data_IF_172035732075
#
_entry.id   IF_172035732075
#
_cell.length_a   1.000
_cell.length_b   1.000
_cell.length_c   1.000
_cell.angle_alpha   90.00
_cell.angle_beta   90.00
_cell.angle_gamma   90.00
#
_symmetry.space_group_name_H-M   'P 1'
#
loop_
_entity.id
_entity.type
_entity.pdbx_description
1 polymer ?
#
# COMPACT_ATOMS: atom_id res chain seq x y z
N UNK A 1 24.50 45.48 32.61
CA UNK A 1 24.39 43.81 32.41
C UNK A 1 22.82 43.63 32.21
N UNK A 2 21.42 44.86 32.31
CA UNK A 2 20.68 44.29 31.84
C UNK A 2 20.02 44.19 30.47
N UNK A 3 21.28 44.77 29.46
CA UNK A 3 20.86 44.62 27.94
C UNK A 3 20.85 43.63 27.11
N UNK A 4 22.02 42.72 27.92
CA UNK A 4 22.61 41.69 27.64
C UNK A 4 20.85 40.64 27.01
N UNK A 5 20.66 40.44 28.84
CA UNK A 5 19.59 39.42 28.94
C UNK A 5 17.96 39.75 28.05
N UNK A 6 17.71 41.09 28.24
CA UNK A 6 16.75 41.16 27.04
C UNK A 6 16.94 41.08 25.59
N UNK A 7 17.92 41.55 25.28
CA UNK A 7 18.54 41.45 23.72
C UNK A 7 18.69 39.51 23.65
N UNK A 8 19.09 38.77 24.47
CA UNK A 8 19.36 37.74 24.40
C UNK A 8 17.41 36.64 24.37
N UNK A 9 16.64 37.50 25.65
CA UNK A 9 15.45 36.93 25.56
C UNK A 9 14.42 36.94 24.22
N UNK A 10 14.63 38.38 23.17
CA UNK A 10 13.83 38.92 22.79
C UNK A 10 14.43 38.10 21.04
N UNK A 11 15.96 37.45 20.98
CA UNK A 11 16.03 36.71 20.68
C UNK A 11 15.91 35.00 20.53
N UNK A 12 15.19 34.84 21.56
CA UNK A 12 14.65 33.32 22.33
C UNK A 12 13.24 33.58 22.18
N UNK A 13 13.20 34.55 21.96
CA UNK A 13 11.13 34.48 21.63
C UNK A 13 11.10 34.81 20.35
N UNK A 14 11.81 34.99 19.86
CA UNK A 14 11.75 35.94 18.17
C UNK A 14 12.39 34.67 16.98
N UNK A 15 13.42 33.95 17.66
CA UNK A 15 13.80 32.54 16.79
C UNK A 15 13.57 31.49 17.25
N UNK A 16 13.79 31.35 18.42
CA UNK A 16 13.44 30.24 19.26
C UNK A 16 12.15 29.82 19.38
N UNK A 17 11.00 30.96 20.04
CA UNK A 17 9.63 30.11 20.25
C UNK A 17 9.19 29.80 18.60
N UNK A 18 9.43 30.62 17.21
CA UNK A 18 8.35 30.32 15.86
C UNK A 18 9.35 28.84 15.40
N UNK A 19 11.20 28.91 16.02
CA UNK A 19 11.66 27.08 15.70
C UNK A 19 10.97 26.35 16.06
N UNK A 20 11.05 26.29 17.58
CA UNK A 20 10.07 25.16 18.59
C UNK A 20 8.53 24.83 17.85
N UNK A 21 7.77 26.40 17.85
CA UNK A 21 6.16 25.79 16.84
C UNK A 21 6.29 25.19 15.94
N UNK A 22 7.62 25.26 14.95
CA UNK A 22 7.67 24.85 13.87
C UNK A 22 8.09 23.05 14.01
N UNK A 23 8.67 23.08 14.80
CA UNK A 23 8.91 21.30 15.38
C UNK A 23 8.23 20.27 15.97
N UNK A 24 7.27 21.13 16.66
CA UNK A 24 5.79 21.17 17.57
C UNK A 24 4.69 20.64 16.23
N UNK A 25 4.77 21.16 15.51
CA UNK A 25 3.90 21.32 14.54
C UNK A 25 4.02 20.14 13.54
N UNK A 26 5.26 19.77 13.04
CA UNK A 26 5.99 18.44 12.21
C UNK A 26 5.77 17.41 12.79
N UNK A 27 6.11 17.41 14.03
CA UNK A 27 5.98 16.26 14.94
C UNK A 27 4.83 15.84 15.81
N UNK A 28 3.60 16.44 15.86
CA UNK A 28 2.51 16.30 16.98
C UNK A 28 1.15 15.20 15.88
N UNK A 29 1.55 15.72 14.79
CA UNK A 29 0.87 14.66 13.89
C UNK A 29 1.58 13.23 14.46
N UNK A 30 2.57 12.49 14.74
CA UNK A 30 3.20 11.73 15.46
C UNK A 30 2.86 10.91 16.83
N UNK A 31 2.35 11.96 17.26
CA UNK A 31 2.15 11.84 18.62
C UNK A 31 0.17 11.52 18.83
N UNK A 32 -0.54 12.09 17.87
CA UNK A 32 -1.86 11.72 17.64
C UNK A 32 -1.97 10.50 16.95
N UNK A 33 -0.85 10.34 16.08
CA UNK A 33 -1.17 8.53 15.59
C UNK A 33 -1.01 7.33 16.45
N UNK A 34 0.10 7.72 17.88
CA UNK A 34 0.50 6.92 18.57
C UNK A 34 -0.88 6.46 19.34
N UNK A 35 -1.62 7.55 19.65
CA UNK A 35 -3.07 7.78 20.55
C UNK A 35 -3.97 7.08 19.78
N UNK A 36 -3.77 6.51 18.57
CA UNK A 36 -5.03 5.94 17.62
C UNK A 36 -5.90 7.28 17.18
N UNK A 37 -5.70 8.86 17.14
CA UNK A 37 -6.32 9.62 16.93
C UNK A 37 -6.24 9.97 15.57
N UNK A 38 -6.73 9.41 14.99
CA UNK A 38 -6.16 8.94 13.18
C UNK A 38 -7.00 10.21 12.83
N UNK A 39 -8.21 10.35 12.95
CA UNK A 39 -9.05 11.52 12.11
C UNK A 39 -8.10 13.04 12.61
N UNK A 40 -7.83 13.19 13.95
CA UNK A 40 -6.68 14.68 14.28
C UNK A 40 -5.24 14.31 12.89
N UNK A 41 -4.72 13.92 13.07
CA UNK A 41 -3.59 13.04 12.45
C UNK A 41 -3.55 13.38 10.84
N UNK A 42 -5.04 12.72 10.24
CA UNK A 42 -5.20 13.14 8.94
C UNK A 42 -5.40 14.25 8.60
N UNK A 43 -5.93 15.24 9.38
CA UNK A 43 -6.24 16.93 9.41
C UNK A 43 -5.04 17.66 9.35
N UNK A 44 -4.00 17.26 10.15
CA UNK A 44 -3.34 17.92 10.03
C UNK A 44 -1.55 17.61 9.16
N UNK A 45 -2.26 16.40 8.36
CA UNK A 45 -1.10 16.02 6.94
C UNK A 45 -2.10 16.83 6.03
N UNK A 46 -3.41 17.18 6.01
CA UNK A 46 -4.02 17.86 5.13
C UNK A 46 -3.38 19.08 5.01
N UNK A 47 -3.81 19.46 6.21
CA UNK A 47 -2.69 21.00 6.14
C UNK A 47 -1.67 21.26 5.63
N UNK A 48 -0.98 19.91 6.63
CA UNK A 48 0.99 20.42 5.95
C UNK A 48 0.63 19.80 4.36
N UNK A 49 -0.12 19.17 3.79
CA UNK A 49 -0.81 19.08 1.85
C UNK A 49 -0.39 20.68 0.94
N UNK A 50 -1.14 21.10 2.11
CA UNK A 50 -0.91 22.66 1.37
C UNK A 50 -0.07 23.33 0.78
N UNK A 51 1.27 22.70 1.79
CA UNK A 51 2.28 23.94 1.95
C UNK A 51 3.29 23.09 1.09
N UNK A 52 3.28 21.93 0.57
CA UNK A 52 3.85 20.92 -0.54
C UNK A 52 3.73 21.58 -1.93
N UNK A 53 4.64 21.76 -2.45
CA UNK A 53 4.81 22.08 -4.31
C UNK A 53 3.97 20.93 -4.73
N UNK A 54 3.18 21.41 -5.56
CA UNK A 54 2.05 20.70 -6.90
C UNK A 54 2.94 19.25 -7.48
N UNK A 55 4.57 19.54 -7.87
CA UNK A 55 4.91 18.32 -8.47
C UNK A 55 5.55 17.28 -7.57
N UNK A 56 5.79 18.01 -6.14
CA UNK A 56 5.97 16.71 -5.06
C UNK A 56 4.53 16.44 -4.65
N UNK A 57 3.74 16.66 -4.79
CA UNK A 57 2.14 15.70 -4.50
C UNK A 57 1.78 14.79 -5.64
N UNK A 58 1.94 15.43 -6.62
CA UNK A 58 2.15 14.75 -8.03
C UNK A 58 3.37 13.72 -8.10
N UNK A 59 4.30 13.25 -7.96
CA UNK A 59 5.65 12.44 -7.44
C UNK A 59 4.58 11.95 -6.50
N UNK A 60 4.08 12.06 -5.25
CA UNK A 60 3.88 11.26 -4.63
C UNK A 60 2.53 10.16 -4.79
N UNK A 61 1.64 10.80 -5.41
CA UNK A 61 0.39 10.33 -5.99
C UNK A 61 0.90 9.28 -6.56
N UNK A 62 1.97 9.40 -7.86
CA UNK A 62 1.87 8.36 -9.04
C UNK A 62 3.04 7.34 -8.41
N UNK A 63 3.19 7.23 -7.27
CA UNK A 63 4.35 7.05 -6.67
C UNK A 63 2.98 5.73 -5.46
N UNK A 64 2.21 6.23 -5.21
CA UNK A 64 1.02 5.51 -4.84
C UNK A 64 0.16 4.41 -5.66
N UNK A 65 -0.40 5.40 -6.85
CA UNK A 65 -1.03 4.73 -7.63
C UNK A 65 0.15 3.18 -8.51
N UNK A 66 0.93 3.75 -8.47
CA UNK A 66 2.20 2.48 -8.79
C UNK A 66 2.16 1.54 -8.60
N UNK A 67 2.07 1.68 -6.22
CA UNK A 67 2.54 0.66 -5.73
C UNK A 67 1.33 0.18 -5.49
N UNK A 68 0.17 0.66 -5.53
CA UNK A 68 -1.31 -0.59 -5.39
C UNK A 68 -1.43 -0.76 -6.22
N UNK A 69 -1.52 -0.96 -7.68
CA UNK A 69 -1.21 -1.89 -8.98
C UNK A 69 -0.38 -2.31 -9.12
N UNK A 70 1.12 -2.41 -8.36
CA UNK A 70 2.07 -3.49 -8.62
C UNK A 70 1.07 -4.53 -7.05
N UNK A 71 0.93 -3.93 -6.03
CA UNK A 71 0.07 -4.78 -5.14
C UNK A 71 -0.76 -5.36 -5.41
N UNK A 72 -1.87 -5.10 -6.08
CA UNK A 72 -2.87 -5.84 -6.88
C UNK A 72 -2.88 -6.88 -7.76
N UNK A 73 -1.69 -6.42 -8.45
CA UNK A 73 -0.86 -7.59 -9.66
C UNK A 73 -0.51 -8.70 -8.97
N UNK A 74 0.17 -8.67 -7.37
CA UNK A 74 0.76 -9.35 -6.59
C UNK A 74 -0.18 -10.40 -5.93
N UNK A 75 -1.74 -9.33 -5.84
CA UNK A 75 -2.44 -10.42 -4.83
C UNK A 75 -3.33 -11.49 -6.36
N UNK A 76 -3.26 -11.22 -7.51
CA UNK A 76 -3.88 -11.98 -8.85
C UNK A 76 -3.22 -12.67 -8.71
N UNK A 77 -1.81 -12.40 -8.63
CA UNK A 77 -1.15 -13.95 -8.93
C UNK A 77 -0.84 -14.62 -7.65
N UNK A 78 -1.29 -14.79 -6.94
CA UNK A 78 -1.62 -15.32 -5.35
C UNK A 78 -2.60 -15.94 -5.84
N UNK A 79 -3.89 -15.38 -6.10
CA UNK A 79 -5.00 -16.28 -5.96
C UNK A 79 -5.05 -17.43 -7.43
N UNK A 80 -4.17 -16.63 -8.63
CA UNK A 80 -4.23 -17.43 -9.24
C UNK A 80 -3.25 -18.48 -9.12
N UNK A 81 -2.50 -18.85 -8.55
CA UNK A 81 -1.59 -19.99 -7.56
C UNK A 81 -2.89 -21.08 -7.08
N UNK A 82 -3.14 -20.15 -6.12
CA UNK A 82 -4.29 -21.05 -5.40
C UNK A 82 -5.42 -21.96 -5.94
N UNK A 83 -6.00 -20.78 -6.92
CA UNK A 83 -6.66 -21.22 -7.91
C UNK A 83 -6.51 -22.88 -9.13
N UNK A 84 -5.51 -22.53 -9.87
CA UNK A 84 -4.61 -23.76 -10.13
C UNK A 84 -4.34 -24.99 -9.37
N UNK A 85 -4.01 -24.97 -7.68
CA UNK A 85 -3.79 -25.97 -7.35
C UNK A 85 -5.56 -26.58 -6.66
N UNK A 86 -6.08 -25.82 -6.36
CA UNK A 86 -7.64 -26.21 -6.02
C UNK A 86 -7.99 -26.97 -7.48
N UNK A 87 -8.01 -26.49 -8.64
CA UNK A 87 -8.13 -27.26 -10.05
C UNK A 87 -7.52 -28.50 -9.82
N UNK A 88 -6.28 -28.80 -9.30
CA UNK A 88 -4.99 -30.16 -9.50
C UNK A 88 -5.92 -30.61 -8.83
N UNK A 89 -6.14 -30.20 -7.26
CA UNK A 89 -7.10 -31.61 -6.55
C UNK A 89 -8.61 -31.90 -6.10
N UNK A 90 -8.92 -31.24 -7.05
CA UNK A 90 -10.44 -31.41 -7.73
C UNK A 90 -10.27 -32.38 -8.86
N UNK A 91 -9.58 -31.99 -10.12
CA UNK A 91 -9.00 -33.08 -10.64
C UNK A 91 -8.45 -34.53 -10.13
N UNK A 92 -7.07 -34.22 -8.69
CA UNK A 92 -6.57 -35.82 -8.51
C UNK A 92 -8.40 -36.72 -7.43
N UNK A 93 -9.15 -35.76 -7.05
CA UNK A 93 -10.21 -35.93 -6.30
C UNK A 93 -11.24 -36.73 -7.27
N UNK A 94 -11.40 -36.38 -8.30
CA UNK A 94 -12.75 -36.98 -9.19
C UNK A 94 -12.60 -38.28 -10.48
N UNK A 95 -11.07 -38.74 -10.38
CA UNK A 95 -10.46 -39.66 -11.14
C UNK A 95 -10.51 -39.45 -12.72
N UNK A 96 -11.15 -38.51 -13.28
CA UNK A 96 -11.11 -38.26 -14.31
C UNK A 96 -10.03 -38.01 -15.53
N UNK A 97 -9.51 -38.69 -16.30
CA UNK A 97 -8.45 -38.46 -16.48
C UNK A 97 -8.60 -37.70 -18.17
N UNK A 98 -9.77 -37.44 -18.26
CA UNK A 98 -9.80 -36.71 -19.66
C UNK A 98 -10.12 -35.02 -20.21
N UNK A 99 -9.70 -34.64 -18.98
CA UNK A 99 -10.10 -33.23 -18.83
C UNK A 99 -8.55 -31.92 -19.38
N UNK A 100 -8.68 -31.61 -20.30
CA UNK A 100 -7.61 -31.32 -20.91
C UNK A 100 -7.35 -29.82 -20.23
N UNK A 101 -8.20 -29.46 -19.54
CA UNK A 101 -7.71 -28.09 -18.59
C UNK A 101 -6.12 -28.16 -17.57
N UNK A 102 -6.12 -29.25 -17.90
CA UNK A 102 -4.77 -29.46 -16.61
C UNK A 102 -3.15 -29.36 -17.88
N UNK A 103 -3.21 -29.62 -19.10
CA UNK A 103 -2.41 -29.63 -19.94
C UNK A 103 -1.27 -28.43 -19.51
N UNK A 104 -0.27 -28.84 -18.79
CA UNK A 104 0.76 -27.52 -18.13
C UNK A 104 0.37 -26.78 -17.33
N UNK A 105 -0.23 -27.38 -16.51
CA UNK A 105 -0.27 -26.65 -15.22
C UNK A 105 0.91 -26.42 -14.27
N UNK A 106 1.91 -27.72 -14.29
CA UNK A 106 3.20 -27.53 -13.81
C UNK A 106 4.10 -26.19 -14.47
N UNK A 107 3.88 -25.77 -16.01
CA UNK A 107 4.90 -24.44 -16.86
C UNK A 107 3.93 -23.57 -15.77
N UNK A 108 2.41 -23.61 -15.94
CA UNK A 108 1.88 -22.48 -15.50
C UNK A 108 2.06 -22.04 -14.26
N UNK A 109 2.37 -23.10 -13.04
CA UNK A 109 2.70 -22.42 -11.99
C UNK A 109 4.75 -22.28 -11.55
N UNK A 110 5.60 -22.53 -12.53
CA UNK A 110 6.71 -22.38 -12.85
C UNK A 110 6.66 -20.40 -13.14
N UNK A 111 5.80 -20.43 -14.13
CA UNK A 111 5.71 -18.80 -14.83
C UNK A 111 5.20 -18.09 -13.78
N UNK A 112 3.92 -18.70 -13.36
CA UNK A 112 3.89 -17.50 -11.56
C UNK A 112 4.89 -17.31 -10.87
N UNK A 113 5.14 -18.38 -10.60
CA UNK A 113 6.92 -18.25 -9.57
C UNK A 113 7.59 -17.53 -10.36
N UNK A 114 8.33 -16.83 -11.46
CA UNK A 114 8.80 -15.69 -12.32
C UNK A 114 8.34 -14.67 -12.04
N UNK A 115 6.93 -14.60 -12.83
CA UNK A 115 6.65 -13.38 -12.79
C UNK A 115 6.39 -13.04 -11.07
N UNK A 116 5.79 -13.77 -10.18
CA UNK A 116 5.95 -13.19 -8.50
C UNK A 116 7.58 -13.13 -7.99
N UNK A 117 8.43 -13.63 -8.68
CA UNK A 117 9.91 -12.68 -8.33
C UNK A 117 10.17 -11.41 -8.74
N UNK A 118 9.83 -11.28 -10.95
CA UNK A 118 10.05 -10.02 -10.88
C UNK A 118 8.91 -9.06 -10.31
N UNK A 119 7.66 -9.42 -10.42
CA UNK A 119 6.89 -8.27 -9.65
C UNK A 119 7.57 -7.80 -8.31
N UNK A 120 7.93 -8.94 -7.44
CA UNK A 120 8.83 -8.44 -5.89
C UNK A 120 10.11 -7.46 -5.91
N UNK A 121 10.29 -7.43 -7.38
CA UNK A 121 11.83 -6.94 -7.94
C UNK A 121 11.67 -5.68 -7.74
N UNK A 122 10.23 -5.54 -8.83
CA UNK A 122 9.80 -4.60 -9.36
C UNK A 122 9.15 -2.96 -7.96
N UNK A 123 8.67 -3.97 -7.33
CA UNK A 123 7.95 -3.20 -6.25
C UNK A 123 9.23 -2.72 -5.02
N UNK A 124 10.02 -3.78 -5.29
CA UNK A 124 11.48 -3.66 -3.99
C UNK A 124 12.13 -1.99 -5.00
N UNK A 125 12.34 -2.09 -6.01
CA UNK A 125 12.55 -1.05 -6.76
C UNK A 125 12.05 0.18 -6.96
N UNK A 126 10.62 0.22 -6.48
CA UNK A 126 9.96 1.02 -5.93
C UNK A 126 10.02 1.41 -5.01
N UNK A 127 10.04 0.94 -3.80
CA UNK A 127 9.85 0.94 -2.58
C UNK A 127 11.73 1.84 -2.12
N UNK A 128 12.40 1.51 -3.01
CA UNK A 128 13.78 2.62 -3.07
C UNK A 128 13.41 3.97 -3.19
N UNK A 129 12.75 4.34 -4.32
CA UNK A 129 12.17 5.26 -5.03
C UNK A 129 11.24 6.24 -3.76
N UNK A 130 10.66 5.55 -2.94
CA UNK A 130 9.41 6.19 -2.04
C UNK A 130 9.59 7.80 -1.73
N UNK A 131 9.21 8.24 -1.81
CA UNK A 131 8.59 10.34 -1.90
C UNK A 131 8.83 10.05 -0.52
N UNK A 132 9.08 11.33 -0.01
CA UNK A 132 8.88 11.46 1.40
C UNK A 132 8.09 13.00 1.65
N UNK A 133 6.50 12.65 2.47
CA UNK A 133 5.92 13.69 2.81
C UNK A 133 4.58 13.42 3.41
N UNK A 134 3.53 14.45 3.55
CA UNK A 134 2.12 13.87 4.02
C UNK A 134 1.33 12.70 3.45
N UNK A 135 1.28 12.99 2.27
CA UNK A 135 0.53 12.02 1.41
C UNK A 135 1.39 10.84 1.95
N UNK A 136 2.61 10.67 1.61
CA UNK A 136 2.76 9.26 1.76
C UNK A 136 2.99 9.02 3.42
N UNK A 137 3.28 10.02 4.43
CA UNK A 137 2.92 8.89 6.11
C UNK A 137 1.40 8.94 6.39
N UNK A 138 0.41 9.57 5.58
CA UNK A 138 -1.03 9.07 5.27
C UNK A 138 -1.67 7.70 4.78
N UNK A 139 -0.73 7.13 3.55
CA UNK A 139 -0.89 5.98 2.74
C UNK A 139 -0.27 4.99 3.81
N UNK A 140 1.08 5.59 4.32
CA UNK A 140 1.59 4.55 5.24
C UNK A 140 0.54 3.82 6.73
N UNK A 141 0.27 4.79 6.73
CA UNK A 141 -0.63 4.80 8.59
C UNK A 141 -2.17 4.36 7.59
N UNK A 142 -2.85 4.21 6.60
CA UNK A 142 -3.93 3.78 6.20
C UNK A 142 -3.60 2.08 6.04
N UNK A 143 -2.42 1.56 5.12
CA UNK A 143 -1.96 0.37 5.31
C UNK A 143 -1.73 -0.23 6.48
N UNK A 144 -1.16 0.32 6.92
CA UNK A 144 -1.06 -0.35 8.80
C UNK A 144 -2.40 -0.38 9.56
N UNK A 145 -3.49 0.41 9.25
CA UNK A 145 -4.61 0.30 10.14
C UNK A 145 -5.50 -0.71 8.83
N UNK A 146 -5.24 -1.06 7.79
CA UNK A 146 -5.77 -1.71 7.00
C UNK A 146 -4.90 -3.17 7.48
N UNK A 147 -4.02 -3.49 7.61
CA UNK A 147 -3.52 -4.86 8.46
C UNK A 147 -3.55 -5.06 9.41
N UNK A 148 -3.46 -3.95 10.24
CA UNK A 148 -4.39 -4.56 12.14
C UNK A 148 -5.51 -4.67 11.95
N UNK A 149 -6.14 -3.89 10.97
CA UNK A 149 -7.94 -4.66 10.97
C UNK A 149 -8.23 -6.44 10.08
N UNK A 150 -7.70 -6.52 9.66
CA UNK A 150 -7.62 -7.52 8.47
C UNK A 150 -7.26 -8.81 9.16
N UNK A 151 -5.67 -8.36 10.06
CA UNK A 151 -5.47 -9.06 11.03
C UNK A 151 -6.84 -9.73 12.15
N UNK A 152 -7.61 -8.72 12.56
CA UNK A 152 -8.71 -8.62 13.65
C UNK A 152 -9.88 -9.58 12.97
N UNK A 153 -10.20 -9.33 11.69
CA UNK A 153 -10.99 -9.95 10.65
C UNK A 153 -10.91 -10.44 9.39
N UNK A 154 -10.10 -11.52 9.42
CA UNK A 154 -9.83 -12.11 8.47
C UNK A 154 -10.78 -12.33 7.10
N UNK A 155 -12.11 -12.74 7.51
CA UNK A 155 -13.20 -13.42 6.88
C UNK A 155 -13.88 -11.90 6.26
N UNK A 156 -13.96 -10.96 6.75
CA UNK A 156 -14.09 -9.38 6.05
C UNK A 156 -13.76 -8.87 5.09
N UNK A 157 -12.11 -9.32 4.99
CA UNK A 157 -10.93 -9.67 4.43
C UNK A 157 -11.60 -9.83 3.04
N UNK A 158 -11.81 -11.52 3.05
CA UNK A 158 -11.56 -12.00 1.80
C UNK A 158 -13.44 -11.55 1.15
N UNK A 159 -13.95 -11.24 1.93
CA UNK A 159 -15.29 -10.55 1.07
C UNK A 159 -15.39 -8.88 0.91
N UNK A 160 -14.41 -8.41 0.85
CA UNK A 160 -14.46 -6.97 0.90
C UNK A 160 -14.58 -6.68 -0.93
N UNK A 161 -15.04 -5.80 -1.62
CA UNK A 161 -15.06 -5.75 -2.75
C UNK A 161 -13.33 -5.74 -3.28
N UNK A 162 -12.26 -5.24 -2.79
CA UNK A 162 -10.72 -5.56 -3.89
C UNK A 162 -10.65 -6.85 -3.46
N UNK A 163 -10.95 -7.58 -2.46
CA UNK A 163 -10.85 -9.06 -2.71
C UNK A 163 -12.25 -9.88 -3.65
N UNK A 164 -13.36 -9.35 -3.86
CA UNK A 164 -14.01 -10.01 -4.73
C UNK A 164 -13.96 -9.55 -6.10
N UNK A 165 -13.96 -8.10 -6.04
CA UNK A 165 -13.56 -7.97 -7.73
C UNK A 165 -11.99 -8.57 -8.69
N UNK A 166 -10.81 -8.91 -7.17
CA UNK A 166 -9.94 -9.55 -8.12
C UNK A 166 -9.79 -11.29 -7.92
N UNK A 167 -11.52 -11.75 -7.46
CA UNK A 167 -12.33 -13.14 -8.05
C UNK A 167 -12.91 -13.38 -9.14
N UNK A 168 -13.76 -11.77 -9.01
CA UNK A 168 -14.18 -11.62 -10.45
C UNK A 168 -13.82 -11.30 -12.00
N UNK A 169 -12.68 -10.73 -11.78
CA UNK A 169 -12.25 -10.01 -12.64
C UNK A 169 -11.59 -10.95 -13.46
N UNK A 170 -11.12 -12.23 -12.55
CA UNK A 170 -10.72 -13.11 -12.88
C UNK A 170 -11.59 -14.68 -13.56
N UNK A 171 -12.75 -14.58 -13.20
CA UNK A 171 -14.36 -14.99 -13.66
C UNK A 171 -14.01 -15.09 -14.79
N UNK A 172 -13.95 -13.17 -15.37
CA UNK A 172 -14.14 -12.95 -17.07
C UNK A 172 -12.43 -13.04 -17.58
N UNK A 173 -11.98 -12.76 -17.05
CA UNK A 173 -10.28 -13.16 -17.67
C UNK A 173 -10.20 -15.02 -18.49
N UNK A 174 -11.08 -15.78 -17.83
CA UNK A 174 -10.75 -16.80 -17.97
C UNK A 174 -12.10 -17.34 -19.13
N UNK A 175 -12.66 -16.54 -19.31
CA UNK A 175 -13.71 -15.98 -20.62
C UNK A 175 -13.26 -15.53 -21.55
N UNK A 176 -11.98 -15.19 -21.56
CA UNK A 176 -11.52 -14.55 -22.63
C UNK A 176 -10.79 -15.06 -23.92
N UNK A 177 -11.07 -15.00 -25.74
CA UNK A 177 -11.36 -15.81 -26.59
C UNK A 177 -10.17 -16.81 -26.80
N UNK A 178 -10.07 -18.19 -26.67
CA UNK A 178 -8.82 -19.25 -27.45
C UNK A 178 -9.26 -18.57 -28.54
N UNK A 179 -8.18 -17.69 -29.53
CA UNK A 179 -7.82 -17.77 -31.08
C UNK A 179 -6.82 -16.57 -31.03
N UNK A 180 -5.80 -17.22 -32.05
CA UNK A 180 -5.40 -17.92 -32.68
C UNK A 180 -4.41 -18.27 -33.48
#
# INVERSE_FOLDING_TARGET
>A
MDDFYTTALVFLFVFGLPIFMIKIFFGIEKTFDRLNLYGIASAIRTVKSAFVSRARLDAQTQWIEKMDDKAWEAQNLVQRRERVKEDILEYVATASFEDVKLKNWQKELKDLKRYRWSLNQQRYALHLSKPQGPRMRQYDMEIRRDEIYWAREPVRMMSAPRGVESCKAFDEQSSLPKDK
#
